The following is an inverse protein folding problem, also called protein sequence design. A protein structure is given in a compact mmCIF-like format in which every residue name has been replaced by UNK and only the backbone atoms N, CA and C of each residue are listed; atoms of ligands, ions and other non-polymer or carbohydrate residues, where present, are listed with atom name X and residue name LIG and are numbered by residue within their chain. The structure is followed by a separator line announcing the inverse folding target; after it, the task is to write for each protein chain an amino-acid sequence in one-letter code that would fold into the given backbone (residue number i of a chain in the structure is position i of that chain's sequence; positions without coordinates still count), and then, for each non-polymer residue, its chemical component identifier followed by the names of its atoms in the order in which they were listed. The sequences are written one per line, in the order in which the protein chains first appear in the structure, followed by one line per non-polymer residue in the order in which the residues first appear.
data_IF_622783192158
#
_entry.id   IF_622783192158
#
_cell.length_a   1.000
_cell.length_b   1.000
_cell.length_c   1.000
_cell.angle_alpha   90.00
_cell.angle_beta   90.00
_cell.angle_gamma   90.00
#
_symmetry.space_group_name_H-M   'P 1'
#
loop_
_entity.id
_entity.type
_entity.pdbx_description
1 polymer ?
#
# COMPACT_ATOMS: atom_id res chain seq x y z
N UNK A 1 -15.46 16.45 22.88
CA UNK A 1 -16.26 15.56 22.11
C UNK A 1 -16.93 15.87 20.75
N UNK A 2 -16.44 15.40 19.56
CA UNK A 2 -16.32 15.69 18.44
C UNK A 2 -16.36 14.62 17.61
N UNK A 3 -16.27 13.36 17.89
CA UNK A 3 -15.87 12.50 17.10
C UNK A 3 -16.75 11.88 16.52
N UNK A 4 -18.17 12.08 16.23
CA UNK A 4 -19.34 11.31 16.50
C UNK A 4 -19.80 12.33 15.15
N UNK A 5 -19.87 13.09 14.68
CA UNK A 5 -20.41 13.45 13.28
C UNK A 5 -19.88 12.69 11.75
N UNK A 6 -18.34 12.69 12.17
CA UNK A 6 -17.90 12.42 10.82
C UNK A 6 -18.16 10.96 10.48
N UNK A 7 -18.32 10.14 11.96
CA UNK A 7 -18.19 8.25 11.34
C UNK A 7 -19.82 8.42 11.09
N UNK A 8 -21.12 8.93 11.01
CA UNK A 8 -22.29 9.08 10.81
C UNK A 8 -22.46 9.09 9.35
N UNK A 9 -21.34 10.36 8.87
CA UNK A 9 -21.51 10.76 7.43
C UNK A 9 -21.21 9.33 6.39
N UNK A 10 -19.34 9.04 6.91
CA UNK A 10 -18.83 8.12 5.95
C UNK A 10 -19.86 7.10 5.88
N UNK A 11 -20.86 6.81 6.85
CA UNK A 11 -21.69 5.17 5.92
C UNK A 11 -23.09 5.85 5.28
N UNK A 12 -23.55 7.03 5.42
CA UNK A 12 -24.28 7.53 4.15
C UNK A 12 -23.63 7.75 3.02
N UNK A 13 -22.64 8.29 3.14
CA UNK A 13 -21.54 8.23 1.58
C UNK A 13 -21.30 7.01 1.50
N UNK A 14 -20.88 5.98 1.57
CA UNK A 14 -20.70 4.66 1.30
C UNK A 14 -22.36 3.97 0.68
N UNK A 15 -23.51 4.51 1.44
CA UNK A 15 -24.94 3.94 1.08
C UNK A 15 -25.07 4.75 -0.48
N UNK A 16 -25.19 5.96 -0.21
CA UNK A 16 -25.26 6.74 -1.15
C UNK A 16 -24.48 6.56 -2.95
N UNK A 17 -23.12 5.84 -2.63
CA UNK A 17 -22.40 5.93 -3.36
C UNK A 17 -22.73 4.11 -4.57
N UNK A 18 -23.29 3.45 -3.33
CA UNK A 18 -23.87 1.97 -3.59
C UNK A 18 -25.32 2.18 -4.79
N UNK A 19 -25.78 3.38 -3.78
CA UNK A 19 -27.15 3.80 -4.74
C UNK A 19 -27.20 4.26 -5.76
N UNK A 20 -25.75 5.35 -6.41
CA UNK A 20 -25.43 5.60 -7.26
C UNK A 20 -24.75 4.72 -8.39
N UNK A 21 -23.99 3.55 -7.94
CA UNK A 21 -23.84 2.31 -8.54
C UNK A 21 -24.64 1.51 -8.96
N UNK A 22 -25.66 1.85 -8.47
CA UNK A 22 -26.92 0.75 -8.84
C UNK A 22 -27.78 1.00 -10.02
N UNK A 23 -27.74 2.97 -10.05
CA UNK A 23 -28.21 3.17 -10.98
C UNK A 23 -27.88 3.58 -12.62
N UNK A 24 -25.76 3.57 -12.12
CA UNK A 24 -24.94 3.78 -13.40
C UNK A 24 -24.49 2.59 -14.06
N UNK A 25 -24.54 1.59 -13.14
CA UNK A 25 -23.78 0.45 -13.63
C UNK A 25 -24.66 -0.22 -14.98
N UNK A 26 -24.09 -0.81 -16.04
CA UNK A 26 -24.53 -1.02 -17.06
C UNK A 26 -25.04 -0.01 -17.97
N UNK A 27 -25.12 1.34 -18.11
CA UNK A 27 -25.65 2.20 -18.52
C UNK A 27 -24.63 2.77 -19.33
N UNK A 28 -23.29 2.24 -19.35
CA UNK A 28 -22.01 2.63 -20.33
C UNK A 28 -21.94 3.85 -19.42
N UNK A 29 -22.11 4.86 -18.23
CA UNK A 29 -21.26 5.53 -17.92
C UNK A 29 -20.14 4.46 -16.82
N UNK A 30 -18.76 5.49 -16.38
CA UNK A 30 -17.52 5.58 -16.49
C UNK A 30 -18.01 4.80 -14.36
N UNK A 31 -17.11 3.75 -14.15
CA UNK A 31 -17.66 3.04 -12.84
C UNK A 31 -15.69 3.58 -12.31
N UNK A 32 -15.31 4.35 -12.75
CA UNK A 32 -13.75 4.58 -12.38
C UNK A 32 -14.18 5.99 -11.17
N UNK A 33 -14.82 6.66 -10.88
CA UNK A 33 -15.20 7.97 -10.32
C UNK A 33 -15.74 7.34 -8.92
N UNK A 34 -16.68 6.21 -8.82
CA UNK A 34 -17.78 5.86 -7.63
C UNK A 34 -16.48 5.21 -7.37
N UNK A 35 -15.99 3.87 -7.77
CA UNK A 35 -14.57 3.23 -7.02
C UNK A 35 -13.88 3.79 -6.90
N UNK A 36 -13.61 4.69 -7.05
CA UNK A 36 -12.25 5.81 -6.62
C UNK A 36 -12.87 6.35 -5.23
N UNK A 37 -13.58 7.10 -5.19
CA UNK A 37 -15.05 7.46 -3.68
C UNK A 37 -14.77 6.34 -2.66
N UNK A 38 -15.17 4.86 -3.30
CA UNK A 38 -15.17 4.17 -2.23
C UNK A 38 -13.66 3.55 -1.51
N UNK A 39 -13.08 3.50 -2.44
CA UNK A 39 -11.49 3.93 -2.48
C UNK A 39 -11.17 4.33 -1.18
N UNK A 40 -11.37 5.33 -1.16
CA UNK A 40 -10.83 7.03 -0.41
C UNK A 40 -11.59 6.63 0.77
N UNK A 41 -13.01 6.38 1.00
CA UNK A 41 -13.40 6.60 1.90
C UNK A 41 -13.33 4.85 2.71
N UNK A 42 -12.74 3.79 2.54
CA UNK A 42 -12.38 3.06 3.05
C UNK A 42 -10.98 2.91 3.59
N UNK A 43 -9.86 3.73 2.53
CA UNK A 43 -8.96 4.07 3.27
C UNK A 43 -8.55 4.74 4.16
N UNK A 44 -9.44 6.13 3.87
CA UNK A 44 -9.65 6.82 5.24
C UNK A 44 -10.23 6.24 6.53
N UNK A 45 -11.08 5.13 6.84
CA UNK A 45 -11.76 4.80 8.31
C UNK A 45 -10.85 3.39 8.28
N UNK A 46 -9.57 2.96 7.41
CA UNK A 46 -8.68 2.04 7.71
C UNK A 46 -7.35 2.99 8.42
N UNK A 47 -6.84 3.89 7.91
CA UNK A 47 -6.24 4.80 8.34
C UNK A 47 -6.71 5.20 10.15
N UNK A 48 -7.95 6.09 9.99
CA UNK A 48 -8.64 5.81 11.68
C UNK A 48 -8.63 4.62 12.30
N UNK A 49 -8.87 3.44 12.03
CA UNK A 49 -8.68 2.51 12.96
C UNK A 49 -7.57 1.79 13.22
N UNK A 50 -6.68 1.89 12.32
CA UNK A 50 -5.02 2.18 12.48
C UNK A 50 -4.73 3.26 14.28
N UNK A 51 -5.49 4.11 13.65
CA UNK A 51 -4.99 5.50 15.12
C UNK A 51 -5.29 4.64 16.29
N UNK A 52 -6.20 3.59 16.28
CA UNK A 52 -6.29 2.97 17.75
C UNK A 52 -5.72 1.66 18.06
N UNK A 53 -4.32 1.58 17.56
CA UNK A 53 -3.68 0.31 17.65
C UNK A 53 -4.04 -0.78 18.06
N UNK A 54 -4.43 -0.91 17.05
CA UNK A 54 -5.22 -2.79 16.96
C UNK A 54 -4.16 -3.84 17.17
N UNK A 55 -4.43 -4.79 17.45
CA UNK A 55 -3.08 -5.74 17.70
C UNK A 55 -2.82 -6.43 15.85
N UNK A 56 -1.46 -6.34 16.00
CA UNK A 56 -1.21 -6.85 14.50
C UNK A 56 -1.43 -8.17 14.38
N UNK A 57 -1.28 -9.04 15.46
CA UNK A 57 -1.75 -10.75 15.30
C UNK A 57 -3.20 -10.51 15.08
N UNK A 58 -4.53 -10.23 15.08
CA UNK A 58 -5.82 -9.75 14.97
C UNK A 58 -6.21 -10.33 13.49
N UNK A 59 -5.93 -11.56 13.16
CA UNK A 59 -6.65 -11.89 11.94
C UNK A 59 -7.84 -11.98 11.87
N UNK A 60 -8.94 -11.23 12.67
CA UNK A 60 -10.25 -11.27 13.13
C UNK A 60 -10.78 -10.01 12.04
N UNK A 61 -11.98 -10.06 11.18
CA UNK A 61 -12.27 -8.74 10.60
C UNK A 61 -12.49 -7.66 11.41
N UNK A 62 -12.56 -6.57 11.06
CA UNK A 62 -12.42 -5.23 12.03
C UNK A 62 -13.85 -5.03 12.74
N UNK A 63 -14.85 -5.24 12.42
CA UNK A 63 -16.08 -5.47 13.16
C UNK A 63 -16.23 -6.52 13.78
N UNK A 64 -15.43 -7.30 14.32
CA UNK A 64 -15.35 -8.38 15.29
C UNK A 64 -14.12 -8.13 15.85
N UNK A 65 -13.22 -7.65 15.67
CA UNK A 65 -11.66 -7.11 17.08
C UNK A 65 -12.83 -5.91 17.32
N UNK A 66 -13.15 -4.99 16.66
CA UNK A 66 -14.04 -3.94 17.70
C UNK A 66 -15.31 -3.60 16.94
N UNK A 67 -16.34 -3.93 17.49
CA UNK A 67 -18.26 -3.80 17.35
C UNK A 67 -18.19 -2.59 16.82
N UNK A 68 -17.03 -1.31 17.46
CA UNK A 68 -18.05 -0.49 17.18
C UNK A 68 -17.27 0.76 15.80
N UNK A 69 -16.26 0.25 15.58
CA UNK A 69 -15.22 1.00 14.41
C UNK A 69 -16.50 1.02 13.14
N UNK A 70 -16.00 2.03 12.27
CA UNK A 70 -16.70 2.52 11.30
C UNK A 70 -15.85 1.74 9.97
N UNK A 71 -14.90 1.70 10.35
CA UNK A 71 -14.69 -0.10 9.39
C UNK A 71 -15.29 -1.21 9.05
N UNK A 72 -15.16 -1.61 10.00
CA UNK A 72 -16.33 -2.67 10.59
C UNK A 72 -17.63 -3.08 9.99
N UNK A 73 -18.00 -1.21 9.99
CA UNK A 73 -19.15 -0.96 9.42
C UNK A 73 -19.73 -0.84 8.07
N UNK A 74 -18.50 -0.10 7.57
CA UNK A 74 -18.50 -0.39 5.80
C UNK A 74 -18.22 -1.45 5.14
N UNK A 75 -17.30 -2.25 5.77
CA UNK A 75 -17.21 -3.56 5.08
C UNK A 75 -18.36 -4.36 4.85
N UNK A 76 -19.20 -4.46 6.30
CA UNK A 76 -21.06 -4.64 6.15
C UNK A 76 -21.30 -4.48 5.67
N UNK A 77 -21.56 -3.30 5.33
CA UNK A 77 -22.69 -2.36 4.06
C UNK A 77 -22.30 -2.81 2.84
N UNK A 78 -20.91 -3.03 2.39
CA UNK A 78 -20.63 -3.39 1.05
C UNK A 78 -20.20 -4.86 1.01
N UNK A 79 -20.07 -5.90 1.39
CA UNK A 79 -20.40 -7.46 1.37
C UNK A 79 -21.59 -7.84 1.77
N UNK A 80 -22.91 -6.56 2.07
CA UNK A 80 -23.97 -6.90 1.76
C UNK A 80 -24.69 -6.75 0.56
N UNK A 81 -23.99 -6.15 -0.27
CA UNK A 81 -24.53 -5.91 -1.81
C UNK A 81 -23.47 -7.08 -2.52
N UNK A 82 -24.51 -8.13 -2.73
CA UNK A 82 -24.16 -9.18 -3.44
C UNK A 82 -24.02 -8.85 -5.14
N UNK A 83 -24.94 -7.88 -5.49
CA UNK A 83 -24.47 -7.88 -6.84
C UNK A 83 -23.30 -6.91 -6.97
N UNK A 84 -22.97 -5.95 -5.93
CA UNK A 84 -21.79 -5.17 -6.50
C UNK A 84 -20.68 -5.68 -5.83
N UNK A 85 -20.54 -7.11 -5.04
CA UNK A 85 -19.23 -7.62 -4.67
C UNK A 85 -19.08 -8.67 -6.21
N UNK A 86 -20.14 -9.21 -6.71
CA UNK A 86 -20.14 -9.46 -8.39
C UNK A 86 -19.75 -8.56 -9.21
N UNK A 87 -19.76 -7.86 -9.31
CA UNK A 87 -19.59 -6.84 -10.71
C UNK A 87 -18.14 -6.38 -10.35
N UNK A 88 -17.71 -6.39 -9.04
CA UNK A 88 -16.28 -5.44 -8.88
C UNK A 88 -15.37 -6.40 -8.86
N UNK A 89 -15.78 -8.58 -8.76
CA UNK A 89 -14.85 -9.37 -9.22
C UNK A 89 -14.84 -9.66 -10.62
N UNK A 90 -16.28 -10.00 -10.64
CA UNK A 90 -16.55 -10.24 -12.74
C UNK A 90 -16.38 -9.82 -13.73
N UNK A 91 -17.14 -8.39 -13.30
CA UNK A 91 -17.12 -7.59 -14.19
C UNK A 91 -16.05 -6.22 -14.51
N UNK A 92 -15.69 -5.84 -13.36
CA UNK A 92 -14.24 -5.12 -13.30
C UNK A 92 -13.01 -5.55 -13.37
N UNK A 93 -12.93 -6.39 -12.23
CA UNK A 93 -11.35 -7.39 -12.39
C UNK A 93 -11.38 -8.35 -13.39
N UNK A 94 -12.15 -9.32 -13.39
CA UNK A 94 -12.30 -10.52 -14.14
C UNK A 94 -12.39 -10.09 -15.90
N UNK A 95 -13.61 -9.55 -16.19
CA UNK A 95 -13.73 -9.13 -17.70
C UNK A 95 -13.41 -8.18 -18.71
N UNK A 96 -13.40 -6.28 -17.54
CA UNK A 96 -13.27 -5.32 -18.37
C UNK A 96 -11.87 -5.09 -18.86
N UNK A 97 -11.46 -4.57 -20.13
CA UNK A 97 -10.79 -4.78 -20.35
C UNK A 97 -9.66 -3.09 -20.66
N UNK A 98 -10.45 -2.22 -19.59
CA UNK A 98 -10.37 -0.79 -20.24
C UNK A 98 -9.10 -0.81 -18.42
N UNK A 99 -7.85 -0.51 -17.99
CA UNK A 99 -7.05 -0.58 -17.76
C UNK A 99 -7.32 0.79 -16.33
N UNK A 100 -8.27 1.49 -16.89
CA UNK A 100 -8.35 2.27 -15.27
C UNK A 100 -9.79 1.84 -14.51
N UNK A 101 -10.29 1.31 -15.14
CA UNK A 101 -11.49 0.42 -14.76
C UNK A 101 -10.58 -0.47 -13.38
N UNK A 102 -10.21 -1.38 -14.33
CA UNK A 102 -9.51 -2.75 -13.43
C UNK A 102 -8.38 -2.13 -12.33
N UNK A 103 -7.53 -1.36 -12.64
CA UNK A 103 -7.11 -0.09 -11.14
C UNK A 103 -7.88 -0.14 -10.37
N UNK A 104 -9.11 0.98 -10.53
CA UNK A 104 -9.98 1.52 -9.73
C UNK A 104 -10.42 -0.01 -8.81
N UNK A 105 -11.15 -1.13 -9.42
CA UNK A 105 -11.59 -2.18 -8.97
C UNK A 105 -9.75 -2.75 -8.02
N UNK A 106 -8.96 -3.31 -8.51
CA UNK A 106 -8.45 -3.49 -7.68
C UNK A 106 -7.60 -3.29 -6.54
N UNK A 107 -7.37 -1.64 -6.56
CA UNK A 107 -7.91 -0.45 -5.35
C UNK A 107 -8.67 -0.61 -4.54
N UNK A 108 -10.07 -0.75 -5.07
CA UNK A 108 -11.33 -1.07 -4.02
C UNK A 108 -10.69 -3.16 -3.06
N UNK A 109 -11.07 -3.72 -4.15
CA UNK A 109 -10.65 -4.81 -3.68
C UNK A 109 -9.50 -5.63 -2.80
N UNK A 110 -8.26 -4.49 -2.73
CA UNK A 110 -7.64 -4.57 -1.90
C UNK A 110 -7.49 -3.82 -0.77
N UNK A 111 -8.30 -2.82 -0.55
CA UNK A 111 -8.76 -1.98 0.87
C UNK A 111 -9.27 -2.80 1.70
N UNK A 112 -10.73 -3.58 0.87
CA UNK A 112 -11.46 -4.55 1.61
C UNK A 112 -10.99 -5.58 1.76
N UNK A 113 -9.66 -6.32 1.74
CA UNK A 113 -9.13 -7.43 1.92
C UNK A 113 -9.60 -7.70 3.53
N UNK A 114 -9.54 -6.97 4.40
CA UNK A 114 -9.79 -7.07 6.06
C UNK A 114 -10.94 -7.98 6.20
N UNK A 115 -12.18 -7.48 5.42
CA UNK A 115 -13.33 -8.50 5.53
C UNK A 115 -13.65 -9.85 4.54
N UNK A 116 -12.95 -9.72 3.92
CA UNK A 116 -13.35 -10.43 2.51
C UNK A 116 -12.84 -11.96 2.76
N UNK A 117 -13.64 -12.88 2.65
CA UNK A 117 -13.19 -14.24 2.43
C UNK A 117 -12.30 -14.50 1.65
N UNK A 118 -10.92 -14.17 1.80
CA UNK A 118 -9.86 -14.54 -0.18
C UNK A 118 -10.29 -15.65 -0.54
N UNK A 119 -10.40 -16.95 0.16
CA UNK A 119 -10.67 -17.70 -0.38
C UNK A 119 -11.69 -18.24 -1.14
N UNK A 120 -12.66 -17.52 -1.37
CA UNK A 120 -14.28 -17.54 -2.12
C UNK A 120 -13.82 -16.84 -2.94
N UNK A 121 -13.02 -15.79 -3.33
CA UNK A 121 -12.70 -14.71 -4.54
C UNK A 121 -11.45 -14.93 -5.21
N UNK A 122 -10.27 -16.12 -4.36
CA UNK A 122 -9.04 -16.10 -4.96
C UNK A 122 -9.51 -17.89 -5.55
N UNK A 123 -9.95 -19.08 -4.89
CA UNK A 123 -9.69 -20.39 -5.32
C UNK A 123 -10.99 -20.48 -6.03
N UNK A 124 -12.59 -20.02 -5.97
CA UNK A 124 -13.99 -20.00 -6.91
C UNK A 124 -13.64 -19.58 -8.26
N UNK A 125 -12.94 -18.10 -8.18
CA UNK A 125 -13.16 -17.71 -9.39
C UNK A 125 -11.38 -17.84 -10.52
N UNK A 126 -11.88 -19.21 -11.30
CA UNK A 126 -10.68 -19.29 -11.96
C UNK A 126 -10.31 -18.15 -13.41
N UNK A 127 -9.26 -18.16 -13.00
CA UNK A 127 -8.68 -17.48 -14.43
C UNK A 127 -8.15 -15.70 -13.55
N UNK A 128 -8.73 -15.53 -11.84
CA UNK A 128 -8.54 -14.04 -11.38
C UNK A 128 -6.93 -13.90 -11.00
N UNK A 129 -6.13 -15.06 -10.26
CA UNK A 129 -4.96 -15.14 -9.63
C UNK A 129 -3.70 -14.98 -11.37
N UNK A 130 -4.16 -15.95 -12.59
CA UNK A 130 -3.56 -15.74 -13.94
C UNK A 130 -3.94 -13.87 -14.19
N UNK A 131 -4.93 -13.22 -13.75
CA UNK A 131 -4.93 -12.29 -14.31
C UNK A 131 -3.76 -11.29 -13.62
N UNK A 132 -4.37 -11.65 -12.08
CA UNK A 132 -3.33 -10.23 -11.38
C UNK A 132 -1.76 -10.98 -11.56
N UNK A 133 -1.71 -12.26 -11.45
CA UNK A 133 0.15 -12.49 -12.24
C UNK A 133 0.65 -11.93 -13.84
N UNK A 134 -0.12 -11.83 -14.33
CA UNK A 134 -0.04 -11.00 -15.69
C UNK A 134 0.33 -9.58 -15.21
N UNK A 135 -0.81 -9.01 -14.68
CA UNK A 135 -0.86 -7.41 -14.21
C UNK A 135 0.56 -7.31 -13.81
N UNK A 136 0.75 -7.92 -12.38
CA UNK A 136 1.70 -7.74 -11.43
C UNK A 136 3.19 -7.78 -12.37
N UNK A 137 3.16 -8.72 -13.37
CA UNK A 137 4.26 -8.55 -14.44
C UNK A 137 4.57 -7.53 -15.30
N UNK A 138 3.44 -7.27 -16.02
CA UNK A 138 3.12 -6.57 -17.30
C UNK A 138 2.84 -5.41 -16.99
N UNK A 139 1.75 -5.01 -16.35
CA UNK A 139 1.39 -4.18 -16.27
C UNK A 139 1.85 -2.62 -15.83
N UNK A 140 1.16 -1.08 -16.16
CA UNK A 140 1.75 0.16 -15.70
C UNK A 140 1.11 0.27 -14.02
N UNK A 141 1.65 1.11 -13.63
CA UNK A 141 1.76 1.41 -12.27
C UNK A 141 -0.01 2.68 -12.36
N UNK A 142 -0.16 2.16 -11.60
CA UNK A 142 -0.58 1.86 -10.50
C UNK A 142 -1.13 0.21 -10.66
N UNK A 143 -2.14 -0.23 -11.43
CA UNK A 143 -2.39 -1.33 -11.77
C UNK A 143 -1.60 -2.82 -11.34
N UNK A 144 -0.31 -2.44 -11.50
CA UNK A 144 0.99 -3.53 -11.23
C UNK A 144 0.99 -3.34 -9.52
N UNK A 145 0.95 -2.09 -9.22
CA UNK A 145 1.13 -2.74 -7.57
C UNK A 145 0.43 -3.13 -6.80
N UNK A 146 -1.32 -2.47 -6.89
CA UNK A 146 -2.48 -3.10 -6.40
C UNK A 146 -2.47 -5.04 -6.95
N UNK A 147 -2.42 -5.18 -8.42
CA UNK A 147 -2.04 -6.26 -8.60
C UNK A 147 -1.28 -7.10 -7.97
N UNK A 148 0.05 -6.85 -7.45
CA UNK A 148 0.60 -7.27 -6.50
C UNK A 148 0.41 -7.37 -5.17
N UNK A 149 -0.38 -6.63 -4.39
CA UNK A 149 -0.36 -5.91 -3.14
C UNK A 149 -2.21 -7.19 -2.96
N UNK A 150 -2.84 -7.63 -3.86
CA UNK A 150 -3.54 -8.96 -4.41
C UNK A 150 -3.38 -10.40 -4.04
N UNK A 151 -2.35 -10.41 -5.03
CA UNK A 151 -1.50 -11.67 -5.06
C UNK A 151 -0.83 -12.09 -3.61
N UNK A 152 -0.41 -11.19 -2.51
CA UNK A 152 -0.09 -10.99 -1.69
C UNK A 152 -0.97 -11.54 -0.77
N UNK A 153 -2.19 -11.68 -0.26
CA UNK A 153 -3.35 -11.99 -0.01
C UNK A 153 -3.73 -13.25 -0.14
N UNK A 154 -3.42 -13.51 -1.97
CA UNK A 154 -3.83 -14.73 -2.29
C UNK A 154 -2.99 -15.92 -2.19
N UNK A 155 -1.51 -15.49 -1.33
CA UNK A 155 -0.76 -16.75 -1.08
C UNK A 155 -0.95 -16.70 0.03
N UNK A 156 -1.54 -16.23 1.10
CA UNK A 156 -1.79 -16.59 2.46
C UNK A 156 -2.56 -17.98 2.17
N UNK A 157 -3.31 -18.04 1.37
CA UNK A 157 -3.85 -19.73 1.08
C UNK A 157 -2.74 -20.43 0.87
N UNK A 158 -2.61 -21.71 1.89
CA UNK A 158 -1.39 -22.41 1.45
C UNK A 158 -1.64 -22.94 -0.04
N UNK A 159 -3.43 -23.95 -0.57
CA UNK A 159 -3.38 -24.31 -1.62
C UNK A 159 -2.99 -23.40 -3.27
N UNK A 160 -3.57 -22.32 -3.19
CA UNK A 160 -3.22 -21.23 -4.05
C UNK A 160 -1.75 -21.13 -4.26
N UNK A 161 -1.00 -20.75 -3.01
CA UNK A 161 0.46 -20.81 -2.87
C UNK A 161 1.52 -21.56 -3.55
N UNK A 162 0.59 -23.46 -3.25
CA UNK A 162 1.27 -24.38 -3.93
C UNK A 162 0.60 -24.76 -5.54
N UNK A 163 -0.31 -24.15 -5.56
CA UNK A 163 -0.42 -24.63 -7.30
C UNK A 163 0.48 -23.38 -8.23
N UNK A 164 0.70 -22.45 -7.81
CA UNK A 164 1.66 -21.24 -8.29
C UNK A 164 2.49 -20.80 -7.60
N UNK A 165 3.12 -21.55 -7.40
CA UNK A 165 4.92 -21.95 -6.84
C UNK A 165 5.81 -21.14 -7.58
N UNK A 166 5.72 -21.56 -9.22
CA UNK A 166 7.25 -21.55 -10.37
C UNK A 166 6.69 -20.08 -10.69
N UNK A 167 5.04 -19.26 -10.53
CA UNK A 167 5.06 -18.23 -11.23
C UNK A 167 5.28 -17.32 -9.76
N UNK A 168 5.25 -17.98 -8.78
CA UNK A 168 5.00 -17.27 -7.56
C UNK A 168 7.07 -16.68 -7.21
N UNK A 169 7.60 -17.56 -7.65
CA UNK A 169 9.10 -18.15 -7.41
C UNK A 169 10.15 -16.82 -8.34
N UNK A 170 9.03 -16.61 -9.38
CA UNK A 170 9.33 -16.11 -10.96
C UNK A 170 9.35 -14.43 -10.52
N UNK A 171 8.05 -14.07 -9.51
CA UNK A 171 7.65 -12.85 -9.45
C UNK A 171 8.46 -12.07 -8.15
N UNK A 172 8.27 -13.07 -7.20
CA UNK A 172 9.56 -12.73 -6.04
C UNK A 172 10.50 -11.95 -6.33
N UNK A 173 11.47 -12.86 -6.96
CA UNK A 173 12.62 -12.34 -7.79
C UNK A 173 12.68 -10.79 -8.56
N UNK A 174 11.63 -10.73 -9.29
CA UNK A 174 10.83 -9.47 -10.00
C UNK A 174 10.93 -8.76 -9.22
N UNK A 175 9.95 -8.54 -8.14
CA UNK A 175 9.87 -7.84 -7.21
C UNK A 175 9.83 -7.07 -6.46
N UNK A 176 11.47 -8.06 -6.35
CA UNK A 176 12.53 -7.41 -5.06
C UNK A 176 13.71 -7.08 -6.23
N UNK A 177 13.67 -7.20 -7.20
CA UNK A 177 14.63 -6.15 -8.69
C UNK A 177 14.23 -4.91 -8.67
N UNK A 178 12.51 -5.17 -8.67
CA UNK A 178 12.21 -3.64 -8.58
C UNK A 178 12.70 -2.56 -7.54
N UNK A 179 11.54 -3.17 -5.94
CA UNK A 179 12.20 -2.78 -5.11
C UNK A 179 13.64 -1.91 -4.95
N UNK A 180 14.87 -2.75 -5.19
CA UNK A 180 16.12 -2.20 -5.62
C UNK A 180 16.14 -1.20 -6.63
N UNK A 181 15.38 -1.11 -7.34
CA UNK A 181 15.60 -0.28 -8.73
C UNK A 181 14.93 1.13 -8.26
N UNK A 182 13.92 0.91 -7.33
CA UNK A 182 13.28 2.15 -6.55
C UNK A 182 14.10 2.89 -5.21
N UNK A 183 15.04 1.83 -4.37
CA UNK A 183 15.92 2.32 -3.62
C UNK A 183 16.79 3.19 -4.08
N UNK A 184 17.57 2.55 -5.16
CA UNK A 184 18.42 3.53 -5.67
C UNK A 184 17.93 4.62 -6.52
N UNK A 185 16.97 4.82 -7.32
CA UNK A 185 16.44 5.99 -7.78
C UNK A 185 15.77 7.09 -6.52
N UNK A 186 15.80 6.24 -5.20
CA UNK A 186 15.34 7.56 -4.17
C UNK A 186 16.56 7.85 -3.14
N UNK A 187 17.72 6.95 -3.02
CA UNK A 187 18.82 7.10 -2.94
C UNK A 187 19.86 8.86 -4.03
N UNK A 188 19.48 8.90 -5.38
CA UNK A 188 19.98 9.66 -6.18
C UNK A 188 18.87 10.75 -6.06
N UNK A 189 17.89 10.71 -5.72
CA UNK A 189 16.46 11.74 -5.80
C UNK A 189 16.74 12.69 -4.91
N UNK A 190 17.42 11.47 -3.18
CA UNK A 190 17.83 12.47 -2.16
C UNK A 190 18.99 13.33 -2.06
N UNK A 191 20.28 12.70 -3.38
CA UNK A 191 21.47 13.64 -3.28
C UNK A 191 21.54 14.55 -4.21
N UNK A 192 20.40 14.30 -5.64
CA UNK A 192 20.55 15.19 -6.54
C UNK A 192 19.81 17.37 -5.37
N UNK A 193 18.65 16.49 -4.78
CA UNK A 193 17.85 17.33 -3.74
C UNK A 193 18.98 18.53 -2.96
N UNK A 194 20.37 17.28 -2.23
CA UNK A 194 21.53 17.77 -1.41
C UNK A 194 22.30 19.05 -2.28
N UNK A 195 22.20 18.89 -3.88
CA UNK A 195 23.52 19.74 -4.22
C UNK A 195 23.05 21.56 -4.49
N UNK A 196 23.77 21.94 -3.71
CA UNK A 196 23.60 23.68 -3.90
C UNK A 196 23.66 23.73 -4.82
N UNK A 197 22.72 24.71 -5.26
CA UNK A 197 22.38 25.77 -6.25
C UNK A 197 24.15 26.36 -6.92
N UNK A 198 23.97 26.81 -8.21
CA UNK A 198 25.18 27.36 -8.62
C UNK A 198 25.30 28.68 -7.70
N UNK A 199 26.00 29.19 -7.05
CA UNK A 199 26.45 30.66 -6.40
C UNK A 199 26.43 31.73 -7.02
N UNK A 200 25.01 32.41 -7.25
CA UNK A 200 25.66 33.45 -8.00
C UNK A 200 26.50 34.61 -7.90
N UNK A 201 27.83 34.88 -8.47
CA UNK A 201 28.78 35.58 -8.83
C UNK A 201 28.59 36.95 -7.87
N UNK A 202 29.38 36.88 -6.45
CA UNK A 202 29.81 38.49 -6.08
C UNK A 202 30.70 39.36 -6.83
N UNK A 203 29.81 40.47 -7.62
CA UNK A 203 30.22 41.38 -8.29
C UNK A 203 29.47 42.83 -7.75
N UNK A 204 30.01 43.80 -7.03
CA UNK A 204 30.50 45.06 -6.94
C UNK A 204 30.09 45.45 -5.98
N UNK A 205 31.26 46.88 -5.31
CA UNK A 205 31.72 47.14 -4.51
C UNK A 205 30.85 48.10 -3.79
N UNK A 206 31.53 48.32 -2.46
CA UNK A 206 30.75 49.66 -1.22
C UNK A 206 30.85 50.64 -1.68
N UNK A 207 29.58 51.44 -1.61
CA UNK A 207 29.46 53.36 -1.45
C UNK A 207 28.90 54.01 -0.21
N UNK A 208 29.59 54.71 0.50
CA UNK A 208 29.29 54.77 1.64
C UNK A 208 28.15 55.39 2.95
N UNK A 209 28.81 55.61 4.38
CA UNK A 209 27.36 55.61 5.10
C UNK A 209 26.83 57.04 5.15
N UNK A 210 25.42 57.27 5.21
CA UNK A 210 24.88 58.52 6.09
C UNK A 210 24.58 58.22 7.21
N UNK A 211 25.43 58.94 8.67
CA UNK A 211 24.79 58.36 9.57
C UNK A 211 23.48 59.05 9.86
N UNK A 212 22.15 58.23 10.45
CA UNK A 212 21.24 59.04 11.41
C UNK A 212 21.13 58.14 12.67
N UNK A 213 21.82 58.09 13.59
CA UNK A 213 21.26 57.59 14.73
C UNK A 213 20.21 57.69 15.23
N UNK A 214 19.14 57.05 15.38
CA UNK A 214 17.91 57.01 16.40
C UNK A 214 18.20 55.95 17.54
N UNK A 215 18.92 56.27 18.38
CA UNK A 215 18.52 55.90 20.10
C UNK A 215 17.54 55.15 20.31
N UNK A 216 17.47 54.27 21.00
CA UNK A 216 16.43 53.60 21.60
C UNK A 216 16.92 51.96 22.24
N UNK A 217 17.76 52.68 23.53
CA UNK A 217 18.23 51.50 24.70
C UNK A 217 16.74 51.10 24.93
N UNK A 218 16.67 49.88 25.11
CA UNK A 218 15.91 49.62 26.11
C UNK A 218 16.08 47.85 26.45
N UNK A 219 17.13 47.89 27.57
CA UNK A 219 17.03 46.60 28.18
C UNK A 219 17.36 45.21 28.03
N UNK A 220 19.18 45.05 28.46
CA UNK A 220 19.49 43.55 28.53
C UNK A 220 18.39 42.39 29.33
N UNK A 221 18.40 41.41 29.08
CA UNK A 221 18.46 40.11 29.42
C UNK A 221 19.05 39.06 29.03
N UNK A 222 20.05 38.59 29.49
CA UNK A 222 21.31 37.63 29.22
C UNK A 222 20.79 36.39 30.48
N UNK A 223 21.34 35.23 29.71
CA UNK A 223 21.41 33.86 30.46
C UNK A 223 20.08 32.93 30.65
N UNK A 224 20.35 31.68 29.36
CA UNK A 224 21.34 30.87 28.62
C UNK A 224 21.06 29.80 27.73
N UNK A 225 21.88 29.36 27.51
CA UNK A 225 21.66 27.40 26.53
C UNK A 225 19.95 26.63 26.65
N UNK A 226 19.76 25.79 26.34
CA UNK A 226 21.40 25.17 25.27
C UNK A 226 20.67 24.38 24.02
N UNK A 227 21.35 24.42 22.80
CA UNK A 227 21.25 23.86 21.54
C UNK A 227 21.66 22.22 21.71
N UNK A 228 20.16 21.33 21.45
CA UNK A 228 20.02 20.43 20.54
C UNK A 228 19.16 19.91 19.21
N UNK A 229 19.90 20.64 18.20
CA UNK A 229 19.12 19.94 16.83
C UNK A 229 19.70 18.27 16.94
N UNK A 230 18.63 17.63 17.21
CA UNK A 230 18.95 16.43 16.73
C UNK A 230 18.17 15.44 15.37
N UNK A 231 19.00 16.18 14.29
CA UNK A 231 19.07 15.31 12.97
C UNK A 231 19.03 13.67 13.00
N UNK A 232 18.56 13.39 13.25
CA UNK A 232 18.42 11.63 13.17
C UNK A 232 18.47 11.08 12.09
N UNK A 233 18.55 11.16 10.81
CA UNK A 233 19.17 9.85 9.99
C UNK A 233 19.34 8.55 10.39
N UNK A 234 18.46 7.88 10.67
CA UNK A 234 18.51 6.33 11.10
C UNK A 234 18.89 5.15 10.11
N UNK A 235 20.30 5.75 9.23
CA UNK A 235 20.22 4.30 8.29
C UNK A 235 20.57 3.15 8.57
N UNK A 236 18.99 2.72 8.05
CA UNK A 236 19.02 0.52 8.57
C UNK A 236 20.28 0.22 7.98
N UNK A 237 21.15 -0.07 8.10
CA UNK A 237 22.38 -0.42 7.02
C UNK A 237 22.16 -2.53 7.25
N UNK A 238 21.60 -2.85 6.31
CA UNK A 238 21.49 -4.61 6.27
C UNK A 238 22.26 -5.22 5.80
N UNK A 239 23.81 -5.42 6.93
CA UNK A 239 24.80 -6.18 6.53
C UNK A 239 24.32 -7.63 6.84
N UNK A 240 24.36 -8.67 5.41
CA UNK A 240 24.20 -9.75 5.11
C UNK A 240 25.45 -10.28 4.95
N UNK A 241 26.57 -10.27 5.71
CA UNK A 241 27.67 -10.67 6.64
C UNK A 241 27.44 -12.60 6.57
N UNK A 242 26.96 -13.47 6.22
CA UNK A 242 26.83 -14.66 6.89
C UNK A 242 27.22 -15.83 5.88
N UNK A 243 28.66 -16.06 5.65
CA UNK A 243 29.05 -16.94 4.97
C UNK A 243 28.95 -18.20 5.68
N UNK A 244 27.73 -19.08 5.73
CA UNK A 244 27.51 -19.93 6.43
C UNK A 244 27.18 -21.17 5.24
N UNK A 245 28.64 -22.06 5.00
CA UNK A 245 28.54 -23.63 3.97
C UNK A 245 28.08 -24.24 4.86
N UNK A 246 26.70 -24.88 4.28
CA UNK A 246 25.97 -25.75 4.63
C UNK A 246 26.48 -27.31 3.40
N UNK A 247 27.61 -27.88 4.30
CA UNK A 247 28.39 -29.28 3.39
C UNK A 247 26.85 -30.28 3.86
N UNK A 248 25.83 -30.41 2.46
CA UNK A 248 25.43 -31.54 2.68
C UNK A 248 26.24 -32.91 2.25
N UNK A 249 26.56 -33.63 2.83
CA UNK A 249 26.95 -34.91 2.65
C UNK A 249 25.70 -35.91 2.06
N UNK A 250 25.91 -36.49 1.08
CA UNK A 250 25.51 -37.11 0.44
C UNK A 250 25.81 -38.38 0.77
N UNK A 251 24.70 -39.47 1.54
CA UNK A 251 25.00 -40.76 1.95
C UNK A 251 23.87 -41.65 1.14
N UNK A 252 24.39 -42.22 0.36
CA UNK A 252 23.56 -43.40 -0.89
C UNK A 252 24.21 -44.93 -0.19
N UNK A 253 22.92 -45.52 0.28
CA UNK A 253 22.75 -46.73 1.23
C UNK A 253 22.60 -47.27 -0.30
N UNK A 254 23.68 -48.08 -0.90
CA UNK A 254 23.19 -48.93 -2.08
C UNK A 254 22.97 -50.02 -1.14
N UNK A 255 21.80 -51.10 -1.89
CA UNK A 255 21.55 -52.43 -1.48
C UNK A 255 21.62 -52.92 -2.97
N UNK A 256 23.02 -53.77 -2.68
CA UNK A 256 23.25 -54.69 -4.11
C UNK A 256 22.43 -56.26 -3.25
N UNK A 257 22.20 -56.51 -4.61
CA UNK A 257 21.46 -57.93 -5.04
C UNK A 257 22.21 -59.19 -4.54
N UNK A 258 21.80 -60.28 -3.96
CA UNK A 258 22.33 -61.31 -4.02
C UNK A 258 21.41 -62.16 -3.87
N UNK A 259 21.19 -63.30 -4.93
CA UNK A 259 20.36 -64.36 -5.25
C UNK A 259 20.86 -65.65 -4.98
N UNK A 260 20.30 -66.64 -4.57
CA UNK A 260 19.58 -67.96 -4.67
C UNK A 260 18.23 -68.33 -4.79
#
# INVERSE_FOLDING_TARGET
MTSGSGHVDSKAELTTLLEQWEKEHGSGQDMVPILTRMSELIEKETEEYRKGDPDPFDDRHPGRADPECMLGHLLRILFKNDDFMNALVNAYVMTSREPPLNTAACRLLLDIMPGLETAVVFQEKEGIVENLFKWAREADQPLRTYATGLLGGAMENQDIAANYRDENSQLVALVLRRLRELQVTEMTTKQENKRPSPRKVPSDPLLPLDEEAVDMDYGDMTVDGEQEEVSGDMEISFHLDSSHKTSSRVNSAAKLDDGE
#
